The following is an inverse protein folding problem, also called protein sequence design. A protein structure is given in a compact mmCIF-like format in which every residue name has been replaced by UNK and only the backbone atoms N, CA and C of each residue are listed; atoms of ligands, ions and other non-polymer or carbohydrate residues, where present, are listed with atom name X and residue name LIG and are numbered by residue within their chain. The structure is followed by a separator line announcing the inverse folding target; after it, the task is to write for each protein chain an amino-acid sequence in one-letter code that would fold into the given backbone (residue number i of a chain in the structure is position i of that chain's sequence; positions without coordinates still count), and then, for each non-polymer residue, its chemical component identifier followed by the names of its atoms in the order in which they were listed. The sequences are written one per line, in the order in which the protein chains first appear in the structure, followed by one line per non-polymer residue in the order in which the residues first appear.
data_IF_749970119525
#
_entry.id   IF_749970119525
#
_cell.length_a   1.000
_cell.length_b   1.000
_cell.length_c   1.000
_cell.angle_alpha   90.00
_cell.angle_beta   90.00
_cell.angle_gamma   90.00
#
_symmetry.space_group_name_H-M   'P 1'
#
loop_
_entity.id
_entity.type
_entity.pdbx_description
1 polymer ?
#
# COMPACT_ATOMS: atom_id res chain seq x y z
N UNK A 1 -4.34 9.05 -14.51
CA UNK A 1 -5.53 8.51 -14.21
C UNK A 1 -5.69 9.61 -12.67
N UNK A 2 -6.70 10.30 -13.25
CA UNK A 2 -6.87 11.02 -11.93
C UNK A 2 -8.26 12.41 -12.09
N UNK A 3 -9.02 11.53 -12.54
CA UNK A 3 -10.58 12.09 -13.16
C UNK A 3 -11.38 12.95 -12.58
N UNK A 4 -11.15 12.48 -10.63
CA UNK A 4 -12.44 13.32 -10.31
C UNK A 4 -12.20 13.01 -8.59
N UNK A 5 -11.35 12.22 -8.03
CA UNK A 5 -11.16 12.54 -6.83
C UNK A 5 -9.49 12.66 -6.82
N UNK A 6 -9.43 13.67 -5.43
CA UNK A 6 -7.86 14.36 -5.30
C UNK A 6 -6.58 13.69 -5.01
N UNK A 7 -7.54 12.59 -4.15
CA UNK A 7 -6.54 11.36 -3.46
C UNK A 7 -7.19 10.00 -3.84
N UNK A 8 -5.98 9.43 -3.49
CA UNK A 8 -6.22 7.94 -3.61
C UNK A 8 -5.03 7.57 -2.53
N UNK A 9 -5.67 6.77 -1.02
CA UNK A 9 -4.78 6.78 -0.39
C UNK A 9 -4.44 5.33 -0.71
N UNK A 10 -3.50 4.66 -0.25
CA UNK A 10 -2.38 3.13 -0.06
C UNK A 10 -3.56 2.21 0.56
N UNK A 11 -4.10 2.71 1.73
CA UNK A 11 -4.71 2.34 2.73
C UNK A 11 -5.97 0.95 2.07
N UNK A 12 -6.76 1.96 1.40
CA UNK A 12 -7.91 1.57 0.49
C UNK A 12 -7.59 0.31 -0.67
N UNK A 13 -6.58 0.41 -1.62
CA UNK A 13 -5.90 -0.39 -2.03
C UNK A 13 -5.15 -1.70 -1.61
N UNK A 14 -4.71 -1.42 -0.81
CA UNK A 14 -4.35 -2.49 0.24
C UNK A 14 -5.20 -3.14 0.92
N UNK A 15 -6.11 -2.94 1.17
CA UNK A 15 -7.40 -3.65 1.70
C UNK A 15 -8.09 -4.12 0.65
N UNK A 16 -7.85 -3.60 -0.39
CA UNK A 16 -8.80 -4.19 -1.40
C UNK A 16 -7.95 -5.44 -2.09
N UNK A 17 -6.31 -5.56 -1.72
CA UNK A 17 -6.15 -6.04 -2.74
C UNK A 17 -5.91 -7.54 -1.58
N UNK A 18 -6.13 -7.25 -0.46
CA UNK A 18 -5.86 -8.79 0.69
C UNK A 18 -7.02 -8.68 1.17
N UNK A 19 -8.43 -8.19 0.64
CA UNK A 19 -9.66 -8.28 0.73
C UNK A 19 -10.02 -9.63 -0.47
N UNK A 20 -9.84 -9.25 -1.72
CA UNK A 20 -9.48 -9.89 -2.82
C UNK A 20 -8.64 -11.37 -2.53
N UNK A 21 -7.76 -11.64 -1.87
CA UNK A 21 -7.01 -12.67 -1.89
C UNK A 21 -7.22 -13.37 -1.13
N UNK A 22 -7.48 -12.77 0.60
CA UNK A 22 -8.88 -13.35 0.96
C UNK A 22 -10.04 -14.16 0.63
N UNK A 23 -10.50 -13.98 0.07
CA UNK A 23 -12.20 -13.84 -0.75
C UNK A 23 -11.52 -15.11 -1.85
N UNK A 24 -10.44 -15.26 -2.29
CA UNK A 24 -10.06 -16.14 -3.52
C UNK A 24 -10.51 -17.68 -3.49
N UNK A 25 -9.79 -18.09 -2.28
CA UNK A 25 -10.51 -19.43 -1.49
C UNK A 25 -11.58 -20.17 -1.60
N UNK A 26 -12.75 -18.77 -1.61
CA UNK A 26 -14.35 -19.01 -1.25
C UNK A 26 -14.76 -18.17 -2.79
N UNK A 27 -14.37 -18.64 -3.58
CA UNK A 27 -14.92 -17.96 -5.20
C UNK A 27 -15.75 -18.77 -5.22
N UNK A 28 -15.87 -19.85 -5.19
CA UNK A 28 -16.76 -20.99 -5.69
C UNK A 28 -17.97 -21.06 -4.62
N UNK A 29 -17.78 -21.14 -3.46
CA UNK A 29 -18.88 -20.78 -2.67
C UNK A 29 -20.01 -19.82 -2.88
N UNK A 30 -19.10 -18.39 -3.01
CA UNK A 30 -19.96 -16.96 -3.60
C UNK A 30 -20.24 -17.47 -4.95
N UNK A 31 -20.33 -18.48 -6.00
CA UNK A 31 -20.87 -18.33 -6.67
C UNK A 31 -20.39 -17.57 -7.77
N UNK A 32 -18.69 -17.53 -7.50
CA UNK A 32 -17.62 -17.06 -8.91
C UNK A 32 -17.12 -17.72 -9.37
N UNK A 33 -16.45 -17.68 -10.72
CA UNK A 33 -15.31 -18.57 -11.02
C UNK A 33 -13.90 -18.48 -10.14
N UNK A 34 -13.71 -19.42 -9.96
CA UNK A 34 -12.26 -20.04 -9.48
C UNK A 34 -11.25 -18.48 -9.01
N UNK A 35 -11.34 -18.11 -10.21
CA UNK A 35 -10.03 -16.88 -10.46
C UNK A 35 -10.78 -15.67 -10.04
N UNK A 36 -12.41 -15.17 -10.14
CA UNK A 36 -12.50 -13.93 -10.21
C UNK A 36 -11.95 -13.10 -9.22
N UNK A 37 -11.70 -13.65 -7.92
CA UNK A 37 -10.92 -12.79 -6.91
C UNK A 37 -9.21 -12.56 -6.84
N UNK A 38 -8.65 -13.62 -7.68
CA UNK A 38 -7.45 -13.47 -8.62
C UNK A 38 -7.16 -12.57 -9.17
N UNK A 39 -7.95 -12.65 -10.10
CA UNK A 39 -8.05 -11.78 -10.96
C UNK A 39 -8.23 -10.08 -11.08
N UNK A 40 -8.84 -9.72 -9.74
CA UNK A 40 -8.78 -8.60 -8.97
C UNK A 40 -7.57 -8.15 -8.44
N UNK A 41 -6.94 -9.52 -7.44
CA UNK A 41 -5.67 -9.17 -7.05
C UNK A 41 -4.48 -8.98 -7.71
N UNK A 42 -4.32 -9.40 -8.80
CA UNK A 42 -3.58 -9.30 -9.80
C UNK A 42 -3.77 -7.91 -10.53
N UNK A 43 -4.94 -7.05 -10.49
CA UNK A 43 -5.24 -5.90 -11.60
C UNK A 43 -4.63 -4.90 -10.41
N UNK A 44 -5.25 -4.91 -8.91
CA UNK A 44 -4.92 -4.50 -8.06
C UNK A 44 -3.29 -4.22 -7.63
N UNK A 45 -2.63 -5.18 -7.97
CA UNK A 45 -1.40 -5.59 -7.32
C UNK A 45 -0.34 -4.91 -8.77
N UNK A 46 -0.93 -5.05 -10.22
CA UNK A 46 -0.05 -4.37 -10.90
C UNK A 46 -0.32 -2.79 -10.70
N UNK A 47 -1.59 -2.47 -10.45
CA UNK A 47 -1.86 -0.81 -10.53
C UNK A 47 -1.09 -0.28 -9.05
N UNK A 48 -0.80 -0.99 -8.07
CA UNK A 48 -0.42 -0.36 -6.77
C UNK A 48 1.36 -0.18 -6.82
N UNK A 49 1.95 -1.30 -7.47
CA UNK A 49 3.03 -1.43 -7.92
C UNK A 49 3.76 -0.16 -9.22
N UNK A 50 2.36 -0.10 -10.08
CA UNK A 50 2.71 1.10 -11.12
C UNK A 50 2.72 2.32 -10.60
N UNK A 51 1.71 2.37 -9.41
CA UNK A 51 1.32 4.10 -9.12
C UNK A 51 2.17 4.36 -8.55
N UNK A 52 3.89 4.26 -7.90
CA UNK A 52 4.93 4.80 -7.40
C UNK A 52 4.61 5.16 -6.12
N UNK A 53 3.82 4.86 -5.61
CA UNK A 53 3.59 4.31 -4.23
C UNK A 53 4.57 4.10 -3.36
N UNK A 54 5.55 2.77 -3.95
CA UNK A 54 6.48 1.75 -2.99
C UNK A 54 7.59 3.35 -3.44
N UNK A 55 8.20 3.57 -2.52
CA UNK A 55 9.69 4.74 -2.78
C UNK A 55 10.68 4.06 -2.71
N UNK A 56 11.85 5.30 -2.64
CA UNK A 56 13.10 4.00 -2.47
C UNK A 56 13.70 3.73 -1.72
N UNK A 57 12.82 3.66 -0.83
CA UNK A 57 12.91 2.71 0.84
C UNK A 57 12.30 1.35 0.79
N UNK A 58 11.38 1.09 -0.55
CA UNK A 58 10.77 -0.04 -0.35
C UNK A 58 9.77 0.24 0.74
N UNK A 59 9.25 1.86 1.51
CA UNK A 59 8.30 1.96 1.88
C UNK A 59 7.00 2.69 1.68
N UNK A 60 5.75 2.11 1.28
CA UNK A 60 4.50 2.26 1.24
C UNK A 60 4.05 4.47 1.44
N UNK A 61 4.32 5.15 0.76
CA UNK A 61 3.84 6.41 1.09
C UNK A 61 2.15 6.41 1.13
N UNK A 62 1.91 7.38 1.82
CA UNK A 62 0.20 7.23 1.98
C UNK A 62 -0.85 7.40 0.85
N UNK A 63 -0.32 7.88 -0.41
CA UNK A 63 -1.33 7.60 -1.55
C UNK A 63 -0.88 8.44 -2.84
N UNK A 64 -1.56 8.91 -3.93
CA UNK A 64 -1.50 9.82 -4.69
C UNK A 64 -2.10 10.78 -4.71
N UNK A 65 -1.60 11.95 -5.49
CA UNK A 65 -2.60 13.11 -4.69
C UNK A 65 -2.97 13.84 -6.30
N UNK A 66 -3.92 14.61 -6.71
CA UNK A 66 -3.39 15.60 -7.75
C UNK A 66 -2.83 17.15 -7.06
N UNK A 67 -2.27 17.21 -8.21
CA UNK A 67 -0.71 17.99 -8.21
C UNK A 67 -1.72 19.30 -7.20
N UNK A 68 -2.89 19.85 -7.90
CA UNK A 68 -3.39 21.03 -6.67
C UNK A 68 -3.44 20.36 -5.09
N UNK A 69 -2.92 19.44 -5.01
CA UNK A 69 -2.74 19.15 -3.30
C UNK A 69 -1.91 18.55 -2.41
N UNK A 70 -0.22 18.94 -4.03
CA UNK A 70 0.56 19.05 -3.35
C UNK A 70 1.44 19.72 -3.13
N UNK A 71 2.47 20.22 -2.00
CA UNK A 71 3.06 21.38 -1.50
C UNK A 71 3.37 22.12 -2.70
N UNK A 72 3.33 23.45 -2.93
CA UNK A 72 4.09 24.29 -3.64
C UNK A 72 5.75 23.92 -4.61
N UNK A 73 6.03 23.53 -3.84
CA UNK A 73 7.54 22.77 -4.44
C UNK A 73 7.42 21.71 -5.03
N UNK A 74 6.30 21.23 -5.15
CA UNK A 74 5.96 19.76 -5.78
C UNK A 74 5.56 19.77 -7.17
N UNK A 75 4.72 21.30 -7.47
CA UNK A 75 4.09 21.31 -8.80
C UNK A 75 4.99 21.84 -9.62
N UNK A 76 5.75 22.05 -9.95
CA UNK A 76 6.32 23.19 -10.95
C UNK A 76 6.60 22.39 -12.06
N UNK A 77 6.46 21.02 -12.17
CA UNK A 77 6.53 20.23 -13.09
C UNK A 77 5.47 19.68 -13.66
N UNK A 78 3.88 19.54 -12.61
CA UNK A 78 3.29 18.48 -13.02
C UNK A 78 2.55 18.61 -13.68
N UNK A 79 1.89 17.31 -14.24
CA UNK A 79 0.32 18.30 -14.92
C UNK A 79 -1.30 17.76 -14.03
N UNK A 80 -2.04 18.77 -14.20
CA UNK A 80 -3.16 18.21 -13.49
C UNK A 80 -3.63 18.04 -13.53
N UNK A 81 -3.89 16.53 -14.45
CA UNK A 81 -4.54 15.54 -15.25
C UNK A 81 -4.22 14.21 -14.60
N UNK A 82 -2.89 14.27 -13.64
CA UNK A 82 -2.59 13.55 -13.29
C UNK A 82 -1.80 13.14 -12.00
N UNK A 83 -2.52 12.06 -10.82
CA UNK A 83 -1.93 11.72 -9.29
C UNK A 83 -1.10 11.09 -9.44
N UNK A 84 -0.13 11.81 -8.10
CA UNK A 84 1.08 11.62 -8.53
C UNK A 84 1.80 11.26 -6.76
N UNK A 85 2.35 10.33 -6.46
CA UNK A 85 2.54 10.04 -5.31
C UNK A 85 2.67 11.55 -4.35
N UNK A 86 2.38 11.47 -3.14
CA UNK A 86 2.58 12.25 -2.44
C UNK A 86 3.60 12.63 -1.72
N UNK A 87 4.20 11.72 -1.63
CA UNK A 87 5.67 11.41 -0.85
C UNK A 87 5.09 11.63 0.68
N UNK A 88 4.02 11.50 1.23
CA UNK A 88 3.70 11.41 2.80
C UNK A 88 3.85 10.59 3.55
N UNK A 89 3.84 10.57 4.60
CA UNK A 89 4.03 9.98 5.59
C UNK A 89 4.25 8.13 5.50
N UNK A 90 4.60 7.95 5.42
CA UNK A 90 5.15 6.00 5.43
C UNK A 90 4.52 5.26 6.62
N UNK A 91 3.00 5.69 6.87
CA UNK A 91 2.47 4.90 7.97
C UNK A 91 2.62 3.36 8.30
N UNK A 92 2.69 3.06 9.38
CA UNK A 92 3.39 1.36 9.65
C UNK A 92 1.80 0.77 9.05
N UNK A 93 0.74 0.77 9.02
CA UNK A 93 -0.35 -0.24 8.69
C UNK A 93 -0.47 -0.35 7.39
N UNK A 94 0.15 0.74 6.64
CA UNK A 94 0.59 0.56 4.87
C UNK A 94 1.47 -0.35 4.47
N UNK A 95 2.46 -0.51 5.87
CA UNK A 95 3.91 -1.46 5.40
C UNK A 95 2.90 -2.86 5.67
N UNK A 96 2.26 -2.91 6.82
CA UNK A 96 1.99 -3.95 7.12
C UNK A 96 1.01 -4.65 6.37
N UNK A 97 0.16 -4.46 5.77
CA UNK A 97 -1.75 -4.43 5.33
C UNK A 97 -1.15 -5.13 3.76
N UNK A 98 -0.41 -4.66 3.14
CA UNK A 98 0.86 -4.67 1.82
C UNK A 98 1.26 -6.15 2.42
N UNK A 99 1.72 -6.54 3.12
CA UNK A 99 2.22 -7.83 3.27
C UNK A 99 1.14 -9.27 3.41
N UNK A 100 0.28 -8.48 3.92
CA UNK A 100 -1.26 -10.21 3.99
C UNK A 100 -1.28 -10.37 2.36
N UNK A 101 -1.81 -9.12 1.47
CA UNK A 101 -1.99 -8.61 0.31
C UNK A 101 -1.07 -9.49 -0.35
N UNK A 102 0.59 -9.56 -0.61
CA UNK A 102 1.64 -10.20 -1.00
C UNK A 102 1.75 -11.38 -0.90
N UNK A 103 1.91 -11.64 0.25
CA UNK A 103 1.97 -13.38 0.54
C UNK A 103 0.78 -14.37 -0.02
N UNK A 104 0.05 -13.70 -0.08
CA UNK A 104 -1.40 -14.32 -0.52
C UNK A 104 -1.46 -14.56 -1.95
N UNK A 105 -1.11 -13.51 -2.72
CA UNK A 105 -0.79 -13.44 -4.20
C UNK A 105 0.13 -14.02 -4.61
N UNK A 106 1.44 -14.20 -3.89
CA UNK A 106 2.25 -14.99 -4.32
C UNK A 106 1.93 -16.53 -4.41
N UNK A 107 1.35 -16.81 -3.07
CA UNK A 107 0.71 -18.41 -2.43
C UNK A 107 -0.24 -18.92 -3.94
N UNK A 108 -0.92 -18.02 -4.33
CA UNK A 108 -2.11 -18.16 -5.27
C UNK A 108 -1.42 -18.14 -6.56
N UNK A 109 -0.36 -17.53 -6.90
CA UNK A 109 0.32 -17.04 -8.75
C UNK A 109 1.54 -18.11 -8.49
N UNK A 110 2.39 -18.66 -7.04
CA UNK A 110 3.77 -19.02 -7.40
C UNK A 110 4.30 -17.83 -7.47
N UNK A 111 4.26 -16.99 -7.46
CA UNK A 111 5.63 -15.91 -8.09
C UNK A 111 6.54 -15.38 -7.00
N UNK A 112 7.00 -16.14 -6.47
CA UNK A 112 8.32 -15.62 -5.68
C UNK A 112 8.76 -14.10 -5.68
N UNK A 113 9.11 -13.24 -6.48
CA UNK A 113 9.19 -11.91 -6.75
C UNK A 113 8.35 -10.68 -5.91
N UNK A 114 7.38 -11.38 -5.84
CA UNK A 114 6.38 -10.87 -4.57
C UNK A 114 6.56 -11.47 -3.02
N UNK A 115 7.19 -11.85 -2.96
CA UNK A 115 7.97 -12.50 -1.62
C UNK A 115 9.12 -11.22 -1.29
N UNK A 116 9.92 -11.45 -2.52
CA UNK A 116 11.15 -10.36 -2.36
C UNK A 116 10.77 -8.64 -1.97
N UNK A 117 9.79 -8.30 -2.72
CA UNK A 117 9.17 -7.09 -2.59
C UNK A 117 8.66 -7.04 -1.19
N UNK A 118 8.03 -8.21 -0.64
CA UNK A 118 7.69 -7.96 0.77
C UNK A 118 8.38 -7.95 1.59
N UNK A 119 9.42 -8.87 1.83
CA UNK A 119 10.67 -8.79 2.79
C UNK A 119 11.39 -7.59 2.20
N UNK A 120 11.72 -6.59 1.35
CA UNK A 120 12.13 -5.45 1.23
C UNK A 120 11.51 -4.61 2.09
N UNK A 121 9.93 -4.41 2.31
CA UNK A 121 8.59 -3.77 2.85
C UNK A 121 9.32 -3.61 4.58
N UNK A 122 9.49 -4.79 4.65
CA UNK A 122 9.67 -5.54 6.54
C UNK A 122 10.83 -5.63 6.43
N UNK A 123 11.82 -5.14 6.06
CA UNK A 123 13.29 -5.27 6.39
C UNK A 123 13.47 -3.23 6.65
N UNK A 124 12.78 -2.85 5.45
CA UNK A 124 12.78 -1.50 5.75
C UNK A 124 12.06 -0.71 6.88
N UNK A 125 10.94 -1.27 6.50
CA UNK A 125 9.86 -0.80 8.03
C UNK A 125 11.02 -1.50 9.72
N UNK A 126 11.20 -2.50 9.52
CA UNK A 126 12.26 -2.58 10.59
C UNK A 126 13.52 -1.52 11.08
N UNK A 127 13.72 -1.56 9.61
CA UNK A 127 14.87 -0.23 9.72
C UNK A 127 14.97 0.86 10.13
N UNK A 128 13.84 1.64 9.47
CA UNK A 128 13.35 2.74 9.41
C UNK A 128 12.21 3.14 10.29
N UNK A 129 10.86 2.18 11.38
CA UNK A 129 9.75 2.84 11.48
C UNK A 129 9.86 1.71 13.31
N UNK A 130 11.34 2.09 13.60
CA UNK A 130 11.89 1.08 14.74
C UNK A 130 12.55 2.46 15.70
N UNK A 131 11.89 2.08 17.14
CA UNK A 131 12.78 2.68 18.30
C UNK A 131 14.13 2.23 18.21
N UNK A 132 15.35 2.33 18.52
CA UNK A 132 16.76 2.06 18.83
C UNK A 132 16.39 0.86 19.90
N UNK A 133 15.28 0.83 20.49
CA UNK A 133 15.40 -0.58 21.42
C UNK A 133 14.57 -1.77 20.40
N UNK A 134 14.30 -1.43 19.19
CA UNK A 134 14.07 -2.29 18.47
C UNK A 134 12.29 -2.34 18.44
N UNK A 135 11.16 -1.68 19.17
CA UNK A 135 10.05 -1.72 19.42
C UNK A 135 9.83 -0.62 17.65
N UNK A 136 8.83 -1.39 16.98
CA UNK A 136 7.61 -0.21 16.22
C UNK A 136 7.16 0.97 16.97
N UNK A 137 7.56 1.67 15.59
CA UNK A 137 7.37 3.31 16.05
C UNK A 137 5.95 3.64 14.96
N UNK A 138 5.29 5.01 15.68
CA UNK A 138 4.69 5.01 14.39
C UNK A 138 5.54 7.03 14.40
N UNK A 139 5.81 7.26 13.21
CA UNK A 139 6.09 8.41 13.08
C UNK A 139 5.35 9.88 13.38
N UNK A 140 4.31 9.69 14.25
CA UNK A 140 3.27 10.93 15.20
C UNK A 140 3.51 10.73 16.36
N UNK A 141 4.52 9.87 17.04
CA UNK A 141 4.37 9.21 18.70
C UNK A 141 5.35 10.01 18.91
N UNK A 142 5.04 11.56 20.06
CA UNK A 142 4.02 10.23 20.86
C UNK A 142 2.41 11.48 20.67
N UNK A 143 2.76 11.98 19.67
CA UNK A 143 1.29 13.17 19.46
C UNK A 143 0.37 12.59 18.53
N UNK A 144 0.27 11.21 18.35
CA UNK A 144 -0.83 10.65 17.56
C UNK A 144 -2.17 10.82 18.05
N UNK A 145 -3.03 10.62 17.02
CA UNK A 145 -4.65 10.87 16.81
C UNK A 145 -4.89 9.49 17.83
N UNK A 146 -6.37 9.19 17.38
CA UNK A 146 -7.09 8.08 17.65
C UNK A 146 -7.13 7.23 16.55
N UNK A 147 -6.79 7.24 15.15
CA UNK A 147 -6.49 6.75 13.97
C UNK A 147 -5.52 5.77 14.45
N UNK A 148 -4.32 6.68 14.06
CA UNK A 148 -2.40 6.77 14.47
C UNK A 148 -2.17 5.89 15.51
N UNK A 149 -2.96 6.03 16.90
CA UNK A 149 -2.34 4.96 17.87
C UNK A 149 -2.88 3.49 17.59
N UNK A 150 -3.83 3.33 16.36
CA UNK A 150 -4.43 1.55 16.47
C UNK A 150 -3.10 1.17 14.82
N UNK A 151 -2.58 2.29 14.08
CA UNK A 151 -1.42 1.68 13.22
C UNK A 151 -0.73 0.27 13.43
N UNK A 152 0.18 0.43 14.27
CA UNK A 152 0.98 -0.35 14.27
C UNK A 152 0.84 -1.25 15.07
N UNK A 153 -0.50 -2.07 15.73
CA UNK A 153 -1.07 -3.21 16.10
C UNK A 153 -1.54 -4.41 14.94
#
# INVERSE_FOLDING_TARGET
WCPTKDYKNAITNELFLSSSMRLHPYAALLGKSSTYYLDWGLKEWQWLENSGMINSFYLINDGLSSPQRLHIKQRKYLNDDTCVNNNQTTWTYNQGVILSGLALLSNATNNSTLINIAQHIADSTIELLTYSSGILKEPCEPKCDSDQNLFKG
#
